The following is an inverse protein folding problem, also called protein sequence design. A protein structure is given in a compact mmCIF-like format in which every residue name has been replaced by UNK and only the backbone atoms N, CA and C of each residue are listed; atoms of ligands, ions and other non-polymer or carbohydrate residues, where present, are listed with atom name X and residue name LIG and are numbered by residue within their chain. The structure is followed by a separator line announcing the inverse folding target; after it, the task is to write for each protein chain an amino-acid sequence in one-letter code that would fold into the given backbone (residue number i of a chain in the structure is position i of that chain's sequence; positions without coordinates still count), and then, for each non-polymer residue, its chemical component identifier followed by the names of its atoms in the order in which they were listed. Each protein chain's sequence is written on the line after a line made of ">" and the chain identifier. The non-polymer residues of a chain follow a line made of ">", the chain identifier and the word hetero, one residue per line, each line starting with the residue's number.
data_IF_589550403305
#
_entry.id   IF_589550403305
#
_cell.length_a   1.000
_cell.length_b   1.000
_cell.length_c   1.000
_cell.angle_alpha   90.00
_cell.angle_beta   90.00
_cell.angle_gamma   90.00
#
_symmetry.space_group_name_H-M   'P 1'
#
loop_
_entity.id
_entity.type
_entity.pdbx_description
1 polymer ?
#
# COMPACT_ATOMS: atom_id res chain seq x y z
N UNK A 1 -9.15 -18.26 -11.89
CA UNK A 1 -10.36 -17.29 -11.89
C UNK A 1 -9.93 -15.98 -12.02
N UNK A 2 -9.14 -15.13 -11.90
CA UNK A 2 -8.37 -13.99 -11.50
C UNK A 2 -7.71 -13.20 -13.12
N UNK A 3 -7.64 -14.06 -13.93
CA UNK A 3 -6.81 -13.72 -15.20
C UNK A 3 -7.70 -12.47 -16.20
N UNK A 4 -8.27 -12.66 -16.21
CA UNK A 4 -9.69 -11.47 -16.75
C UNK A 4 -9.53 -10.30 -15.80
N UNK A 5 -9.61 -10.23 -14.47
CA UNK A 5 -9.58 -9.18 -13.82
C UNK A 5 -8.34 -8.24 -14.10
N UNK A 6 -7.30 -9.09 -14.16
CA UNK A 6 -5.96 -8.54 -14.00
C UNK A 6 -5.25 -7.63 -15.22
N UNK A 7 -6.25 -8.68 -16.51
CA UNK A 7 -6.14 -8.31 -17.37
C UNK A 7 -6.60 -7.05 -18.09
N UNK A 8 -8.13 -6.64 -17.56
CA UNK A 8 -8.77 -5.46 -17.60
C UNK A 8 -8.17 -4.85 -17.02
N UNK A 9 -7.53 -4.52 -15.74
CA UNK A 9 -7.41 -3.70 -15.26
C UNK A 9 -5.79 -3.05 -15.67
N UNK A 10 -4.74 -3.96 -16.46
CA UNK A 10 -3.70 -3.99 -17.23
C UNK A 10 -3.66 -3.14 -17.93
N UNK A 11 -5.03 -3.41 -18.74
CA UNK A 11 -5.66 -2.36 -19.92
C UNK A 11 -5.72 -1.07 -19.47
N UNK A 12 -7.59 -1.40 -19.21
CA UNK A 12 -7.70 0.11 -18.50
C UNK A 12 -7.41 1.32 -17.58
N UNK A 13 -6.49 0.37 -16.71
CA UNK A 13 -5.53 1.58 -15.83
C UNK A 13 -4.29 1.52 -16.24
N UNK A 14 -3.66 1.08 -17.00
CA UNK A 14 -2.44 0.93 -17.34
C UNK A 14 -1.25 0.21 -16.77
N UNK A 15 -1.53 -0.43 -16.06
CA UNK A 15 -0.95 -1.57 -15.18
C UNK A 15 0.01 -1.91 -15.58
N UNK A 16 -0.39 -2.58 -17.33
CA UNK A 16 0.60 -3.71 -18.02
C UNK A 16 0.91 -4.55 -16.81
N UNK A 17 2.14 -5.16 -17.24
CA UNK A 17 2.46 -6.57 -16.40
C UNK A 17 2.63 -6.21 -14.89
N UNK A 18 2.37 -4.88 -14.39
CA UNK A 18 2.05 -4.95 -12.89
C UNK A 18 0.28 -5.33 -12.16
N UNK A 19 -0.09 -5.42 -13.03
CA UNK A 19 -1.84 -5.76 -12.78
C UNK A 19 -1.70 -7.11 -11.80
N UNK A 20 -0.81 -8.20 -12.47
CA UNK A 20 -0.51 -9.61 -11.22
C UNK A 20 0.06 -9.36 -10.55
N UNK A 21 1.05 -8.43 -9.56
CA UNK A 21 2.10 -8.22 -8.63
C UNK A 21 1.09 -6.95 -7.81
N UNK A 22 -0.26 -5.72 -8.62
CA UNK A 22 -1.09 -5.40 -7.75
C UNK A 22 -2.30 -6.38 -6.85
N UNK A 23 -2.54 -7.51 -7.57
CA UNK A 23 -3.41 -8.27 -7.27
C UNK A 23 -3.20 -8.97 -6.52
N UNK A 24 -2.15 -9.87 -6.18
CA UNK A 24 -1.12 -10.65 -5.39
C UNK A 24 -1.14 -9.65 -4.11
N UNK A 25 -0.68 -8.65 -4.24
CA UNK A 25 -0.28 -7.83 -2.92
C UNK A 25 -1.72 -7.03 -2.09
N UNK A 26 -2.38 -7.03 -3.20
CA UNK A 26 -3.99 -7.15 -2.32
C UNK A 26 -4.60 -8.11 -1.54
N UNK A 27 -4.45 -9.19 -1.97
CA UNK A 27 -4.96 -10.60 -1.45
C UNK A 27 -3.69 -10.72 -0.73
N UNK A 28 -2.53 -10.48 -0.71
CA UNK A 28 -1.56 -11.01 0.51
C UNK A 28 -1.78 -9.93 1.95
N UNK A 29 -2.32 -8.71 1.40
CA UNK A 29 -2.57 -7.65 2.50
C UNK A 29 -4.29 -8.15 2.89
N UNK A 30 -4.70 -8.70 2.35
CA UNK A 30 -6.37 -8.52 2.72
C UNK A 30 -6.52 -10.08 3.64
N UNK A 31 -5.38 -10.73 3.25
CA UNK A 31 -5.45 -12.15 4.10
C UNK A 31 -4.40 -12.47 4.82
N UNK A 32 -3.95 -11.62 5.42
CA UNK A 32 -2.23 -11.28 6.39
C UNK A 32 -2.99 -11.50 7.53
N UNK A 33 -2.36 -12.86 8.35
CA UNK A 33 -3.57 -12.82 9.79
C UNK A 33 -2.86 -11.93 10.96
N UNK A 34 -1.83 -11.14 10.26
CA UNK A 34 -1.55 -10.05 11.50
C UNK A 34 -2.35 -8.72 11.38
N UNK A 35 -3.47 -8.61 10.04
CA UNK A 35 -4.24 -7.64 9.78
C UNK A 35 -5.68 -8.21 10.08
N UNK A 36 -5.72 -9.64 10.94
CA UNK A 36 -6.95 -10.29 11.41
C UNK A 36 -7.44 -10.87 10.10
N UNK A 37 -6.15 -11.13 9.29
CA UNK A 37 -7.41 -12.15 7.73
C UNK A 37 -8.61 -11.05 7.21
N UNK A 38 -9.23 -11.43 6.35
CA UNK A 38 -10.45 -11.39 5.35
C UNK A 38 -11.22 -10.54 6.28
N UNK A 39 -11.53 -11.25 7.16
CA UNK A 39 -12.81 -10.41 8.35
C UNK A 39 -12.21 -8.94 9.12
N UNK A 40 -10.99 -9.05 9.66
CA UNK A 40 -10.06 -8.22 9.95
C UNK A 40 -9.88 -6.51 8.92
N UNK A 41 -10.09 -7.33 7.70
CA UNK A 41 -10.10 -6.29 6.21
C UNK A 41 -11.10 -5.52 5.85
N UNK A 42 -12.19 -6.96 6.12
CA UNK A 42 -13.38 -5.95 5.69
C UNK A 42 -14.37 -4.91 7.36
N UNK A 43 -13.76 -5.27 8.36
CA UNK A 43 -13.96 -4.41 9.29
C UNK A 43 -13.22 -3.03 9.61
N UNK A 44 -12.30 -3.01 8.74
CA UNK A 44 -11.57 -1.60 8.39
C UNK A 44 -12.25 -0.66 7.77
N UNK A 45 -13.16 -1.87 6.56
CA UNK A 45 -14.18 -0.59 6.06
C UNK A 45 -14.95 -0.17 6.75
N UNK A 46 -16.03 -0.91 7.66
CA UNK A 46 -16.85 -0.88 8.51
C UNK A 46 -17.01 -0.14 9.47
N UNK A 47 -15.56 -0.30 10.14
CA UNK A 47 -14.82 1.18 10.91
C UNK A 47 -14.61 2.59 10.17
N UNK A 48 -14.92 2.67 9.34
CA UNK A 48 -14.78 3.69 8.44
C UNK A 48 -16.36 4.12 7.80
N UNK A 49 -17.78 3.36 8.33
CA UNK A 49 -18.87 3.53 7.47
C UNK A 49 -19.26 3.30 6.89
N UNK A 50 -18.52 2.55 6.14
CA UNK A 50 -18.60 2.03 4.83
C UNK A 50 -19.37 0.32 4.53
N UNK A 51 -20.01 -0.23 5.76
CA UNK A 51 -20.38 -1.29 6.05
C UNK A 51 -21.56 -1.48 5.18
N UNK A 52 -22.23 -0.56 4.18
CA UNK A 52 -23.04 -0.90 3.22
C UNK A 52 -22.77 -1.55 2.18
N UNK A 53 -21.79 -0.59 1.55
CA UNK A 53 -20.96 -1.02 0.70
C UNK A 53 -20.10 -2.02 0.39
N UNK A 54 -19.83 -2.48 1.41
CA UNK A 54 -18.95 -3.58 2.09
C UNK A 54 -19.91 -5.10 1.23
N UNK A 55 -20.77 -4.40 2.21
CA UNK A 55 -21.99 -6.12 2.32
C UNK A 55 -22.82 -6.18 0.90
N UNK A 56 -22.62 -5.18 -0.03
CA UNK A 56 -22.73 -5.34 -1.21
C UNK A 56 -21.62 -6.40 -2.41
N UNK A 57 -20.87 -6.48 -1.94
CA UNK A 57 -19.44 -7.01 -2.01
C UNK A 57 -19.65 -8.52 -2.10
N UNK A 58 -20.00 -8.93 -0.52
CA UNK A 58 -20.54 -10.34 -0.66
C UNK A 58 -21.17 -11.29 -1.01
N UNK A 59 -20.64 -12.26 -2.10
CA UNK A 59 -21.22 -13.33 -3.30
C UNK A 59 -21.00 -12.59 -4.54
N UNK A 60 -20.58 -11.54 -4.62
CA UNK A 60 -19.70 -11.00 -5.70
C UNK A 60 -21.00 -10.89 -7.18
N UNK A 61 -22.33 -10.26 -6.71
CA UNK A 61 -23.06 -10.44 -7.71
C UNK A 61 -23.43 -8.97 -8.39
N UNK A 62 -24.22 -8.76 -9.18
CA UNK A 62 -23.83 -7.59 -10.57
C UNK A 62 -24.50 -6.33 -9.63
N UNK A 63 -24.40 -6.46 -8.46
CA UNK A 63 -24.84 -5.36 -6.91
C UNK A 63 -24.13 -4.78 -6.25
N UNK A 64 -22.59 -5.59 -6.60
CA UNK A 64 -21.42 -4.89 -6.15
C UNK A 64 -21.04 -3.30 -6.32
N UNK A 65 -21.36 -2.93 -5.04
CA UNK A 65 -21.44 -1.06 -5.45
C UNK A 65 -19.49 -0.55 -5.35
N UNK A 66 -19.86 0.28 -6.52
CA UNK A 66 -18.43 0.94 -6.68
C UNK A 66 -17.96 1.77 -5.55
N UNK A 67 -16.68 1.61 -4.62
CA UNK A 67 -15.79 2.61 -4.33
C UNK A 67 -15.08 3.70 -4.55
N UNK A 68 -15.30 4.73 -4.20
CA UNK A 68 -14.28 6.61 -4.70
C UNK A 68 -12.85 5.85 -4.41
N UNK A 69 -12.10 6.57 -4.86
CA UNK A 69 -10.92 6.61 -4.46
C UNK A 69 -10.36 7.21 -3.15
N UNK A 70 -11.38 8.26 -2.52
CA UNK A 70 -11.31 9.31 -1.44
C UNK A 70 -11.28 8.46 -0.19
N UNK A 71 -12.39 7.28 -0.74
CA UNK A 71 -12.90 6.42 0.48
C UNK A 71 -11.99 5.06 0.58
N UNK A 72 -11.49 4.93 -0.49
CA UNK A 72 -10.23 4.01 -0.47
C UNK A 72 -8.65 4.60 0.26
N UNK A 73 -8.64 5.78 -0.13
CA UNK A 73 -7.70 6.60 0.84
C UNK A 73 -7.52 6.46 2.49
N UNK A 74 -9.14 6.70 2.40
CA UNK A 74 -9.14 6.83 3.83
C UNK A 74 -9.27 5.60 4.75
N UNK A 75 -9.42 4.49 3.67
CA UNK A 75 -9.28 2.88 4.67
C UNK A 75 -8.20 2.20 4.96
N UNK A 76 -7.48 2.43 3.43
CA UNK A 76 -6.05 1.73 2.99
C UNK A 76 -4.70 2.85 2.78
N UNK A 77 -5.15 4.02 3.07
CA UNK A 77 -4.01 4.75 2.83
C UNK A 77 -3.28 5.39 4.11
N UNK A 78 -3.45 4.77 5.21
CA UNK A 78 -2.30 4.94 6.25
C UNK A 78 -1.08 5.10 6.19
N UNK A 79 -0.27 5.20 6.72
CA UNK A 79 1.22 4.94 6.25
C UNK A 79 1.77 3.92 6.63
N UNK A 80 2.11 2.84 5.55
CA UNK A 80 2.39 1.28 5.61
C UNK A 80 0.77 0.90 5.44
N UNK A 81 -0.03 1.47 4.84
CA UNK A 81 -1.24 0.96 4.50
C UNK A 81 -0.70 0.24 3.10
N UNK A 82 -2.12 -0.40 2.67
CA UNK A 82 -1.90 -1.46 0.83
C UNK A 82 -1.35 -0.38 0.13
N UNK A 83 -1.90 1.19 -0.54
CA UNK A 83 -1.91 2.13 -1.32
C UNK A 83 -0.26 2.29 -0.96
N UNK A 84 0.04 2.58 -0.07
CA UNK A 84 1.84 3.11 0.07
C UNK A 84 2.61 1.97 -0.61
N UNK A 85 2.18 0.55 -0.07
CA UNK A 85 2.79 -0.44 0.17
C UNK A 85 3.35 -0.88 -1.60
N UNK A 86 1.94 -0.98 -2.50
CA UNK A 86 1.72 -0.69 -4.03
C UNK A 86 2.37 0.29 -4.81
N UNK A 87 2.39 1.68 -4.33
CA UNK A 87 3.02 2.27 -5.08
C UNK A 87 4.46 2.90 -4.59
N UNK A 88 5.08 2.04 -3.29
CA UNK A 88 6.52 2.15 -3.36
C UNK A 88 6.85 0.58 -4.34
N UNK A 89 6.38 0.11 -3.94
CA UNK A 89 6.97 -1.54 -4.51
C UNK A 89 6.63 -1.47 -5.93
N UNK A 90 5.68 -1.02 -6.39
CA UNK A 90 6.02 -0.94 -7.67
C UNK A 90 5.97 0.07 -8.68
N UNK A 91 6.71 1.20 -7.86
CA UNK A 91 6.48 2.50 -8.50
C UNK A 91 5.75 2.91 -9.22
N UNK A 92 4.29 2.97 -8.73
CA UNK A 92 3.17 2.66 -9.20
C UNK A 92 2.11 4.48 -8.67
N UNK A 93 2.06 5.39 -9.55
CA UNK A 93 1.51 7.03 -9.09
C UNK A 93 0.16 6.40 -8.60
N UNK A 94 -0.07 6.91 -7.06
CA UNK A 94 -1.23 7.14 -6.10
C UNK A 94 -2.94 6.60 -6.80
N UNK A 95 -2.58 7.69 -7.64
CA UNK A 95 -3.94 7.85 -8.82
C UNK A 95 -3.84 6.58 -9.09
N UNK A 96 -3.27 5.89 -10.16
CA UNK A 96 -3.40 4.59 -10.46
C UNK A 96 -3.74 3.42 -9.95
N UNK A 97 -3.02 3.12 -8.50
CA UNK A 97 -3.34 2.08 -7.55
C UNK A 97 -4.30 2.10 -6.87
N UNK A 98 -5.51 3.85 -6.70
CA UNK A 98 -6.35 3.74 -6.22
C UNK A 98 -7.54 3.41 -7.08
N UNK A 99 -7.09 3.98 -8.45
CA UNK A 99 -8.70 3.13 -8.82
C UNK A 99 -8.31 1.97 -9.54
N UNK A 100 -6.96 1.34 -9.65
CA UNK A 100 -7.18 -0.18 -9.84
C UNK A 100 -7.68 -0.58 -8.88
N UNK A 101 -7.37 -0.24 -7.37
CA UNK A 101 -8.06 -1.08 -6.27
C UNK A 101 -9.28 -0.98 -6.10
N UNK A 102 -9.46 0.27 -6.20
CA UNK A 102 -11.40 0.59 -6.24
C UNK A 102 -12.28 -0.68 -7.08
N UNK A 103 -11.69 -0.89 -8.45
CA UNK A 103 -12.52 -1.29 -9.36
C UNK A 103 -12.01 -2.92 -9.18
N UNK A 104 -10.43 -3.85 -8.78
CA UNK A 104 -10.31 -5.33 -7.95
C UNK A 104 -11.18 -5.50 -6.69
N UNK A 105 -10.99 -4.25 -5.84
CA UNK A 105 -11.18 -5.21 -4.15
C UNK A 105 -12.94 -5.46 -4.68
N UNK A 106 -14.00 -4.65 -4.56
CA UNK A 106 -15.23 -5.84 -4.95
C UNK A 106 -15.37 -6.62 -5.30
N UNK A 107 -14.80 -7.26 -6.72
CA UNK A 107 -14.38 -8.19 -7.44
C UNK A 107 -13.70 -9.62 -6.71
N UNK A 108 -12.31 -9.22 -6.36
CA UNK A 108 -11.87 -9.76 -5.28
C UNK A 108 -12.54 -9.99 -4.31
N UNK A 109 -13.31 -9.35 -3.23
CA UNK A 109 -14.03 -9.80 -2.35
C UNK A 109 -15.64 -11.07 -2.22
N UNK A 110 -16.10 -10.66 -3.37
CA UNK A 110 -17.23 -11.35 -4.22
C UNK A 110 -16.28 -12.76 -4.69
N UNK A 111 -15.77 -12.97 -5.24
CA UNK A 111 -14.83 -14.06 -5.34
C UNK A 111 -14.84 -14.94 -4.27
N UNK A 112 -14.15 -14.14 -3.26
CA UNK A 112 -13.48 -14.65 -1.88
C UNK A 112 -14.29 -15.56 -1.10
N UNK A 113 -15.90 -14.75 -0.98
CA UNK A 113 -16.95 -15.26 -0.49
C UNK A 113 -18.60 -15.61 -1.31
N UNK A 114 -18.05 -16.69 -1.44
CA UNK A 114 -18.84 -17.63 -2.42
C UNK A 114 -20.19 -17.68 -1.59
N UNK A 115 -21.68 -17.46 -2.30
CA UNK A 115 -22.80 -17.47 -1.65
C UNK A 115 -23.22 -16.20 -0.11
N UNK A 116 -22.10 -15.29 -0.57
CA UNK A 116 -22.16 -14.08 0.36
C UNK A 116 -21.79 -14.37 2.20
N UNK A 117 -21.02 -15.56 2.25
CA UNK A 117 -20.52 -16.01 3.14
C UNK A 117 -19.09 -15.61 3.55
N UNK A 118 -18.40 -15.41 4.63
CA UNK A 118 -16.85 -15.55 4.72
C UNK A 118 -16.42 -17.09 4.75
N UNK A 119 -15.83 -17.70 4.10
CA UNK A 119 -15.24 -19.05 3.66
C UNK A 119 -14.24 -19.45 5.33
N UNK A 120 -14.45 -20.75 5.20
CA UNK A 120 -13.69 -21.18 7.31
C UNK A 120 -11.89 -21.21 6.78
N UNK A 121 -12.10 -21.63 5.18
CA UNK A 121 -10.53 -21.86 4.72
C UNK A 121 -10.12 -20.71 3.23
N UNK A 122 -9.45 -20.34 3.03
CA UNK A 122 -8.76 -20.00 2.01
C UNK A 122 -8.85 -21.11 0.77
N UNK A 123 -9.32 -20.80 -0.78
CA UNK A 123 -8.66 -21.96 -2.11
C UNK A 123 -7.15 -21.73 -1.62
N UNK A 124 -6.43 -22.94 -2.30
CA UNK A 124 -5.14 -23.06 -2.19
C UNK A 124 -4.63 -22.16 -3.48
N UNK A 125 -5.42 -21.60 -4.39
CA UNK A 125 -4.87 -21.14 -5.90
C UNK A 125 -4.87 -19.24 -4.87
N UNK A 126 -6.00 -19.18 -4.20
CA UNK A 126 -5.78 -17.73 -3.43
C UNK A 126 -4.67 -17.62 -2.55
N UNK A 127 -4.62 -18.83 -1.56
CA UNK A 127 -3.43 -19.09 -0.95
C UNK A 127 -2.14 -18.90 -1.72
N UNK A 128 -2.13 -19.52 -2.71
CA UNK A 128 -0.71 -19.59 -3.42
C UNK A 128 -0.62 -18.18 -4.13
N UNK A 129 -1.08 -17.18 -4.66
CA UNK A 129 -1.64 -15.89 -5.17
C UNK A 129 -1.01 -14.57 -3.46
N UNK A 130 -1.81 -14.83 -2.57
CA UNK A 130 -1.29 -14.31 -1.28
C UNK A 130 0.01 -14.33 -1.15
N UNK A 131 0.59 -15.85 -1.52
CA UNK A 131 2.16 -15.69 -0.58
C UNK A 131 2.82 -15.28 -1.42
N UNK A 132 2.66 -15.12 -3.00
CA UNK A 132 3.48 -14.28 -3.58
C UNK A 132 3.49 -12.89 -3.53
N UNK A 133 2.38 -12.26 -3.09
CA UNK A 133 2.14 -11.00 -2.96
C UNK A 133 2.84 -10.48 -1.32
N UNK A 134 3.07 -11.71 -0.50
CA UNK A 134 3.85 -11.61 0.59
C UNK A 134 5.52 -11.59 0.14
N UNK A 135 5.99 -12.24 -0.38
CA UNK A 135 7.30 -12.02 -0.96
C UNK A 135 7.24 -11.27 -1.41
N UNK A 136 7.22 -10.42 -2.58
CA UNK A 136 6.97 -9.11 -3.07
C UNK A 136 6.81 -8.10 -2.50
N UNK A 137 6.02 -7.88 -0.91
CA UNK A 137 6.29 -6.67 0.37
C UNK A 137 7.49 -7.35 0.81
N UNK A 138 7.83 -8.53 1.46
CA UNK A 138 8.82 -8.79 1.75
C UNK A 138 10.21 -8.36 1.37
N UNK A 139 10.40 -8.60 0.19
CA UNK A 139 11.63 -8.11 -0.72
C UNK A 139 12.15 -7.02 -0.39
N UNK A 140 13.38 -7.54 -0.21
CA UNK A 140 14.51 -5.68 0.32
C UNK A 140 14.75 -5.18 -1.30
N UNK A 141 14.49 -3.68 -1.17
CA UNK A 141 14.86 -3.13 -1.96
C UNK A 141 15.82 -3.38 -2.38
N UNK A 142 16.35 -4.20 -3.56
CA UNK A 142 17.87 -4.74 -3.75
C UNK A 142 18.72 -3.52 -4.10
N UNK A 143 19.43 -3.05 -3.27
CA UNK A 143 21.11 -2.81 -3.64
C UNK A 143 21.40 -4.06 -3.53
N UNK A 144 21.82 -4.48 -4.71
CA UNK A 144 23.46 -5.62 -4.56
C UNK A 144 23.43 -6.54 -3.47
N UNK A 145 22.80 -7.79 -3.44
CA UNK A 145 23.84 -8.67 -2.84
C UNK A 145 22.91 -10.51 -3.52
N UNK A 146 23.76 -11.43 -4.24
CA UNK A 146 22.95 -12.47 -4.37
C UNK A 146 23.21 -13.17 -3.21
N UNK A 147 21.76 -13.01 -2.50
CA UNK A 147 22.12 -14.29 -1.61
C UNK A 147 20.19 -15.54 -2.02
N UNK A 148 20.72 -16.19 -2.66
CA UNK A 148 19.55 -17.20 -3.27
C UNK A 148 19.27 -18.00 -1.90
N UNK A 149 17.93 -17.95 -2.33
CA UNK A 149 17.50 -19.49 -1.25
C UNK A 149 17.34 -20.56 -2.46
N UNK A 150 18.58 -21.59 -1.61
CA UNK A 150 18.34 -23.04 -2.03
C UNK A 150 18.79 -23.84 -1.17
N UNK A 151 17.60 -24.23 0.03
CA UNK A 151 17.98 -25.46 0.93
C UNK A 151 19.08 -26.41 0.02
N UNK A 152 20.29 -26.88 0.61
CA UNK A 152 20.33 -28.06 -0.09
C UNK A 152 22.47 -28.03 -0.57
N UNK A 153 23.04 -27.07 0.54
CA UNK A 153 24.41 -26.90 -0.44
C UNK A 153 25.59 -26.76 1.00
N UNK A 154 24.89 -27.49 1.86
CA UNK A 154 26.00 -27.13 3.03
C UNK A 154 26.53 -28.64 3.48
N UNK A 155 26.24 -29.79 2.67
CA UNK A 155 26.96 -30.63 3.26
C UNK A 155 28.04 -31.35 2.32
N UNK A 156 28.18 -30.89 1.41
CA UNK A 156 29.45 -30.77 0.20
C UNK A 156 30.59 -29.99 0.37
N UNK A 157 30.67 -28.94 1.65
CA UNK A 157 31.33 -28.27 2.02
C UNK A 157 32.87 -28.70 2.57
N UNK A 158 32.88 -29.63 3.70
CA UNK A 158 33.90 -30.16 3.82
C UNK A 158 35.19 -30.62 3.18
N UNK A 159 34.51 -31.27 1.97
CA UNK A 159 35.48 -31.96 0.71
C UNK A 159 36.22 -30.74 -0.25
N UNK A 160 35.52 -29.59 -0.62
CA UNK A 160 35.84 -28.82 -1.34
C UNK A 160 36.72 -27.91 -0.42
N UNK A 161 36.75 -27.59 1.30
CA UNK A 161 37.78 -27.36 1.91
C UNK A 161 38.96 -27.87 1.64
N UNK A 162 39.10 -29.49 1.55
CA UNK A 162 40.16 -30.37 2.18
C UNK A 162 41.21 -30.22 0.10
N UNK A 163 40.19 -30.15 -0.46
CA UNK A 163 40.58 -29.74 -1.54
C UNK A 163 41.48 -28.84 -2.16
N UNK A 164 41.08 -27.35 -1.46
CA UNK A 164 41.40 -26.23 -1.83
C UNK A 164 42.54 -25.53 -0.68
N UNK A 165 42.70 -26.48 0.29
CA UNK A 165 44.01 -26.31 1.29
C UNK A 165 45.12 -27.38 0.80
N UNK A 166 44.50 -28.41 0.05
CA UNK A 166 45.83 -28.64 -0.84
C UNK A 166 46.58 -28.31 -1.85
N UNK A 167 45.49 -27.37 -2.31
CA UNK A 167 45.67 -26.62 -3.79
C UNK A 167 46.88 -25.13 -3.37
N UNK A 168 46.17 -24.62 -2.09
CA UNK A 168 46.88 -23.72 -1.45
C UNK A 168 48.39 -23.98 -0.93
N UNK A 169 48.32 -25.21 -0.36
CA UNK A 169 49.38 -25.93 0.08
C UNK A 169 50.42 -25.87 -0.35
N UNK A 170 50.57 -26.06 -1.65
CA UNK A 170 51.34 -26.43 -2.90
C UNK A 170 51.93 -24.85 -3.47
N UNK A 171 50.91 -24.00 -2.88
CA UNK A 171 51.60 -22.52 -3.96
C UNK A 171 52.38 -21.92 -3.11
N UNK A 172 52.73 -22.66 -1.50
CA UNK A 172 53.81 -21.71 -0.78
C UNK A 172 54.75 -21.87 -0.47
N UNK A 173 55.53 -22.90 -1.39
CA UNK A 173 56.96 -23.10 -1.72
C UNK A 173 57.62 -22.13 -2.58
N UNK A 174 57.41 -20.94 -2.72
CA UNK A 174 57.33 -20.35 -3.89
C UNK A 174 58.64 -19.09 -3.22
N UNK A 175 58.81 -18.88 -1.73
CA UNK A 175 59.82 -18.29 -1.56
C UNK A 175 60.63 -17.00 -2.25
N UNK A 176 60.10 -15.42 -1.94
CA UNK A 176 61.24 -14.46 -1.40
C UNK A 176 61.76 -13.37 -2.72
N UNK A 177 61.20 -12.08 -1.95
CA UNK A 177 62.75 -11.14 -2.09
C UNK A 177 62.06 -9.40 -2.38
N UNK A 178 62.72 -8.89 -0.83
CA UNK A 178 62.46 -7.75 -1.23
C UNK A 178 63.87 -6.91 -1.10
N UNK A 179 63.79 -5.81 -1.39
CA UNK A 179 64.92 -4.67 -0.97
C UNK A 179 63.95 -3.74 -1.25
N UNK A 180 64.17 -2.63 -0.01
CA UNK A 180 64.72 -1.86 1.29
C UNK A 180 64.70 -0.11 0.66
N UNK A 181 64.90 0.55 2.02
CA UNK A 181 64.09 2.21 1.75
C UNK A 181 65.43 3.23 1.73
N UNK A 182 64.72 4.01 1.68
CA UNK A 182 65.07 5.61 1.80
C UNK A 182 66.25 6.43 0.45
N UNK A 183 65.70 7.95 1.39
CA UNK A 183 64.83 8.99 1.52
C UNK A 183 64.83 10.21 0.11
N UNK A 184 64.08 11.09 1.29
CA UNK A 184 64.08 12.85 0.85
C UNK A 184 63.57 13.48 -0.38
N UNK A 185 62.73 14.18 -0.40
CA UNK A 185 62.35 15.36 0.00
C UNK A 185 62.90 16.13 -1.49
N UNK A 186 61.79 17.12 -2.17
CA UNK A 186 61.14 18.69 -2.07
C UNK A 186 60.49 18.83 -2.97
N UNK A 187 59.38 19.30 -3.40
CA UNK A 187 59.26 20.96 -2.90
C UNK A 187 57.41 21.66 -2.82
N UNK A 188 57.50 22.29 -2.32
CA UNK A 188 55.91 23.42 -2.77
C UNK A 188 56.29 24.28 -3.39
N UNK A 189 55.60 24.73 -4.60
CA UNK A 189 54.87 26.07 -4.15
C UNK A 189 53.70 25.99 -4.42
N UNK A 190 53.19 27.00 -3.74
CA UNK A 190 51.59 27.16 -3.70
C UNK A 190 51.81 28.18 -4.91
N UNK A 191 50.23 27.98 -5.70
CA UNK A 191 49.53 29.65 -5.87
C UNK A 191 48.20 29.23 -5.81
N UNK A 192 47.44 30.28 -4.88
CA UNK A 192 46.20 30.22 -4.50
C UNK A 192 46.13 31.56 -5.85
N UNK A 193 44.88 32.22 -6.07
CA UNK A 193 43.65 31.96 -5.13
C UNK A 193 42.23 31.90 -6.14
N UNK A 194 41.11 31.51 -5.43
CA UNK A 194 40.36 31.98 -6.00
C UNK A 194 38.89 32.34 -4.88
N UNK A 195 39.02 33.13 -3.67
CA UNK A 195 37.46 33.39 -3.14
C UNK A 195 36.51 34.72 -4.48
N UNK A 196 35.28 34.72 -3.61
CA UNK A 196 34.48 34.59 -3.07
C UNK A 196 33.37 34.24 -3.35
N UNK A 197 32.32 33.10 -3.30
CA UNK A 197 31.04 32.61 -3.54
C UNK A 197 30.14 33.40 -2.38
N UNK A 198 29.48 34.76 -2.68
CA UNK A 198 28.47 35.84 -1.98
C UNK A 198 27.43 34.68 -1.69
N UNK A 199 27.29 34.66 -0.63
CA UNK A 199 26.22 34.74 0.61
C UNK A 199 25.19 35.57 0.13
N UNK A 200 24.12 35.73 -0.93
CA UNK A 200 22.69 36.44 -0.69
C UNK A 200 21.72 35.74 1.01
N UNK A 201 22.03 36.14 1.86
CA UNK A 201 21.43 36.35 2.45
C UNK A 201 20.02 37.45 2.39
N UNK A 202 18.64 36.91 1.74
CA UNK A 202 17.28 37.87 1.81
C UNK A 202 17.00 37.58 3.03
N UNK A 203 16.67 39.48 3.74
CA UNK A 203 15.97 39.29 4.81
C UNK A 203 14.40 39.39 4.28
N UNK A 204 14.05 38.69 5.07
CA UNK A 204 12.22 39.02 5.48
C UNK A 204 11.38 40.40 5.03
N UNK A 205 10.78 41.01 4.45
CA UNK A 205 9.91 42.22 4.84
C UNK A 205 8.69 42.30 4.20
N UNK A 206 7.56 41.63 4.70
CA UNK A 206 6.11 42.21 4.41
C UNK A 206 5.81 43.91 5.38
N UNK A 207 5.12 44.96 5.13
CA UNK A 207 3.67 44.60 5.05
C UNK A 207 2.93 45.47 3.62
N UNK A 208 1.67 44.99 3.96
CA UNK A 208 0.79 45.86 3.40
C UNK A 208 0.27 47.57 2.93
N UNK A 209 -0.37 48.27 2.90
CA UNK A 209 -1.94 48.01 2.62
C UNK A 209 -2.43 48.74 1.56
N UNK A 210 -4.19 48.72 1.37
CA UNK A 210 -4.81 49.49 0.58
C UNK A 210 -5.38 48.84 -0.90
N UNK A 211 -6.34 48.84 -1.16
CA UNK A 211 -7.90 49.37 -0.49
C UNK A 211 -8.88 48.65 -1.32
N UNK A 212 -9.56 48.43 -0.93
CA UNK A 212 -11.07 47.94 -1.31
C UNK A 212 -11.78 49.84 -2.23
N UNK A 213 -12.69 49.91 -2.63
CA UNK A 213 -13.86 49.48 -2.34
C UNK A 213 -15.21 48.89 -3.09
N UNK A 214 -16.34 48.76 -2.26
CA UNK A 214 -17.56 48.99 -2.50
C UNK A 214 -18.67 48.46 -3.89
N UNK A 215 -19.59 47.86 -3.72
CA UNK A 215 -20.70 47.39 -2.58
C UNK A 215 -21.70 46.86 -3.17
N UNK A 216 -22.87 46.21 -2.50
CA UNK A 216 -23.40 46.24 -2.72
C UNK A 216 -24.32 44.84 -1.49
N UNK A 217 -24.44 45.32 -0.37
CA UNK A 217 -25.32 45.65 0.38
C UNK A 217 -27.03 44.98 -0.10
N UNK A 218 -27.28 43.89 1.54
CA UNK A 218 -28.20 43.61 1.91
C UNK A 218 -29.08 43.83 1.56
N UNK A 219 -30.03 42.85 1.85
CA UNK A 219 -30.36 43.11 3.53
C UNK A 219 -30.99 42.14 4.00
N UNK A 220 -31.52 41.97 5.59
CA UNK A 220 -31.90 40.77 6.20
C UNK A 220 -33.46 40.69 7.09
N UNK A 221 -33.24 40.13 7.73
CA UNK A 221 -35.07 39.89 8.84
C UNK A 221 -35.83 39.10 7.84
N UNK A 222 -36.61 38.36 8.65
CA UNK A 222 -36.83 37.82 9.61
C UNK A 222 -38.58 37.82 10.31
N UNK A 223 -39.39 36.99 10.93
CA UNK A 223 -41.14 37.07 11.18
C UNK A 223 -41.61 36.30 10.49
N UNK A 224 -42.00 35.13 10.45
CA UNK A 224 -42.90 34.66 11.73
C UNK A 224 -43.88 33.43 11.88
N UNK A 225 -44.35 32.40 12.73
CA UNK A 225 -44.41 31.40 12.15
C UNK A 225 -46.15 31.77 12.88
N UNK A 226 -46.97 30.48 12.38
CA UNK A 226 -48.07 29.29 12.98
C UNK A 226 -48.40 28.11 12.13
N UNK A 227 -48.47 26.97 12.64
CA UNK A 227 -49.61 26.67 13.43
C UNK A 227 -50.92 26.25 13.09
N UNK A 228 -51.02 24.98 12.79
CA UNK A 228 -52.38 24.23 12.30
C UNK A 228 -52.05 22.74 12.31
N UNK A 229 -52.04 22.26 13.13
CA UNK A 229 -53.49 21.73 14.01
C UNK A 229 -53.88 20.39 12.79
N UNK A 230 -53.89 19.38 13.53
CA UNK A 230 -54.92 18.41 13.46
C UNK A 230 -54.42 16.67 13.54
N UNK A 231 -54.97 16.40 14.94
CA UNK A 231 -54.54 14.98 15.52
C UNK A 231 -56.03 14.49 15.89
N UNK A 232 -56.16 13.49 15.02
CA UNK A 232 -57.45 12.34 15.35
C UNK A 232 -57.00 11.05 14.91
N UNK A 233 -56.80 10.08 16.21
CA UNK A 233 -57.49 9.81 16.47
C UNK A 233 -58.80 8.66 16.71
N UNK A 234 -58.44 7.61 16.83
CA UNK A 234 -59.12 6.26 16.88
C UNK A 234 -58.53 4.88 17.05
N UNK A 235 -58.34 4.97 18.69
CA UNK A 235 -58.37 3.56 19.26
C UNK A 235 -59.96 3.90 19.56
N UNK A 236 -60.66 2.73 20.26
CA UNK A 236 -60.45 1.45 20.68
C UNK A 236 -61.24 0.22 20.62
N UNK A 237 -60.56 -0.70 21.04
CA UNK A 237 -61.60 -1.93 21.56
C UNK A 237 -61.96 -3.22 20.32
N UNK A 238 -61.33 -4.43 20.10
CA UNK A 238 -61.89 -5.71 20.78
C UNK A 238 -60.84 -6.62 22.14
N UNK A 239 -61.24 -6.55 23.13
CA UNK A 239 -60.91 -7.82 23.46
C UNK A 239 -61.57 -8.61 23.15
N UNK A 240 -60.76 -9.67 23.57
CA UNK A 240 -61.60 -11.65 23.79
C UNK A 240 -59.58 -11.87 24.50
N UNK A 241 -59.91 -11.94 25.90
CA UNK A 241 -59.99 -13.44 26.27
C UNK A 241 -59.37 -14.53 25.71
N UNK A 242 -58.41 -15.05 26.65
CA UNK A 242 -58.95 -16.58 27.66
C UNK A 242 -57.75 -16.38 28.67
N UNK A 243 -57.82 -16.32 30.13
CA UNK A 243 -57.07 -17.01 31.25
C UNK A 243 -58.19 -18.34 31.42
N UNK A 244 -57.42 -19.30 31.45
CA UNK A 244 -57.01 -20.56 32.06
C UNK A 244 -56.00 -21.31 32.63
#
# INVERSE_FOLDING_TARGET
>A
MYEVLIREAAVRFGLGDKALPVLQMLLAYMTAKDNGGLLGFLEKFKAAGLGPIVQSWLGGGPSAQAISNSQLETVLGSSGGLLSLVSGKLELGRDNVTAALGYLLPAVVGKLTPGGSLPNSLPAEVQALAAAGDQLIAAPTAATASAGGSGGLLNWLPWVVVVLAALFGLSYCGKDKAPAPSPAAVEAPASAPATPQASDAAPATAPAPAEAPAASEAQPAASEPAAAASPSGSAPASAEDTRA
#
